data_IF_296040989287
#
_entry.id   IF_296040989287
#
_cell.length_a   1.000
_cell.length_b   1.000
_cell.length_c   1.000
_cell.angle_alpha   90.00
_cell.angle_beta   90.00
_cell.angle_gamma   90.00
#
_symmetry.space_group_name_H-M   'P 1'
#
loop_
_entity.id
_entity.type
_entity.pdbx_description
1 polymer ?
#
# COMPACT_ATOMS: atom_id res chain seq x y z
N UNK A 1 12.52 -3.84 -6.61
CA UNK A 1 13.04 -3.79 -5.13
C UNK A 1 13.74 -4.91 -4.91
N UNK A 2 14.38 -5.04 -3.95
CA UNK A 2 15.17 -5.84 -3.45
C UNK A 2 14.16 -6.72 -2.46
N UNK A 3 14.39 -7.89 -2.45
CA UNK A 3 13.94 -8.56 -1.69
C UNK A 3 14.96 -9.77 -1.17
N UNK A 4 14.61 -10.28 0.31
CA UNK A 4 15.75 -11.29 0.46
C UNK A 4 14.92 -12.98 -0.22
N UNK A 5 16.03 -14.03 0.21
CA UNK A 5 15.43 -15.53 -0.13
C UNK A 5 14.01 -15.43 0.45
N UNK A 6 13.68 -16.58 -0.17
CA UNK A 6 12.05 -16.98 -0.45
C UNK A 6 11.32 -15.40 -1.18
N UNK A 7 11.58 -14.31 -1.57
CA UNK A 7 10.66 -13.10 -2.35
C UNK A 7 10.15 -12.65 -0.93
N UNK A 8 10.86 -12.28 0.22
CA UNK A 8 10.54 -11.74 1.29
C UNK A 8 10.89 -10.43 1.65
N UNK A 9 10.02 -9.57 2.64
CA UNK A 9 10.90 -8.17 2.43
C UNK A 9 12.45 -8.05 2.98
N UNK A 10 13.06 -6.92 2.58
CA UNK A 10 14.57 -6.70 3.14
C UNK A 10 14.21 -6.90 4.88
N UNK A 11 15.38 -7.21 5.11
CA UNK A 11 16.28 -7.29 6.46
C UNK A 11 16.35 -5.60 6.35
N UNK A 12 16.53 -5.35 8.54
CA UNK A 12 16.09 -4.26 8.82
C UNK A 12 17.50 -4.60 10.31
N UNK A 13 18.57 -4.49 10.00
CA UNK A 13 19.77 -4.52 10.63
C UNK A 13 19.59 -3.64 12.21
N UNK A 14 19.04 -2.63 11.73
CA UNK A 14 19.05 -0.99 12.92
C UNK A 14 18.10 -1.39 13.42
N UNK A 15 17.05 -2.24 13.61
CA UNK A 15 15.74 -1.92 14.63
C UNK A 15 16.15 -3.49 15.12
N UNK A 16 15.50 -3.43 16.59
CA UNK A 16 15.78 -4.55 17.44
C UNK A 16 14.39 -4.82 17.88
N UNK A 17 13.38 -4.22 17.21
CA UNK A 17 11.81 -4.48 18.59
C UNK A 17 11.32 -5.66 18.01
N UNK A 18 12.39 -5.92 16.94
CA UNK A 18 10.88 -7.46 16.28
C UNK A 18 12.08 -8.79 17.07
N UNK A 19 11.90 -8.36 18.58
CA UNK A 19 12.41 -9.87 19.12
C UNK A 19 11.44 -10.94 18.68
N UNK A 20 11.60 -11.79 17.70
CA UNK A 20 11.12 -13.36 17.81
C UNK A 20 12.58 -14.02 19.14
N UNK A 21 11.30 -14.32 19.94
CA UNK A 21 12.28 -14.76 21.53
C UNK A 21 12.84 -15.55 21.25
N UNK A 22 13.34 -16.96 19.95
CA UNK A 22 14.15 -18.15 19.51
C UNK A 22 14.68 -17.74 18.72
N UNK A 23 15.20 -16.86 17.86
CA UNK A 23 15.73 -16.96 16.74
C UNK A 23 16.78 -15.81 15.85
N UNK A 24 16.84 -15.10 16.76
CA UNK A 24 17.64 -13.51 15.89
C UNK A 24 17.46 -12.91 14.94
N UNK A 25 16.30 -13.31 14.20
CA UNK A 25 15.35 -13.25 12.81
C UNK A 25 15.89 -11.21 12.95
N UNK A 26 16.36 -10.75 12.12
CA UNK A 26 15.90 -9.65 11.53
C UNK A 26 14.40 -8.91 11.61
N UNK A 27 14.08 -7.61 11.89
CA UNK A 27 12.90 -6.74 11.47
C UNK A 27 13.22 -7.04 10.08
N UNK A 28 11.57 -6.39 8.94
CA UNK A 28 11.74 -6.10 7.75
C UNK A 28 11.85 -4.61 8.08
N UNK A 29 12.37 -4.42 6.54
CA UNK A 29 12.48 -3.15 6.02
C UNK A 29 11.15 -2.70 4.89
N UNK A 30 10.52 -1.99 5.46
CA UNK A 30 9.42 -1.55 3.90
C UNK A 30 9.12 0.52 4.19
N UNK A 31 8.80 0.66 3.23
CA UNK A 31 7.99 2.62 3.31
C UNK A 31 7.59 2.75 3.97
N UNK A 32 7.34 1.71 5.33
CA UNK A 32 6.44 2.20 6.85
C UNK A 32 7.71 1.60 7.78
N UNK A 33 7.42 2.20 8.60
CA UNK A 33 8.70 1.89 9.53
C UNK A 33 7.50 0.55 10.61
N UNK A 34 6.64 0.83 10.77
CA UNK A 34 5.30 -0.07 11.35
C UNK A 34 5.14 -1.31 10.70
N UNK A 35 6.12 -1.78 9.61
CA UNK A 35 5.93 -2.84 8.57
C UNK A 35 5.83 -4.35 9.71
N UNK A 36 6.72 -3.99 10.57
CA UNK A 36 6.56 -4.98 11.83
C UNK A 36 5.81 -5.39 12.78
N UNK A 37 4.76 -4.00 12.57
CA UNK A 37 3.99 -3.89 14.43
C UNK A 37 2.80 -5.12 14.34
N UNK A 38 2.39 -6.17 13.15
CA UNK A 38 1.82 -7.29 13.36
C UNK A 38 1.94 -7.99 11.93
N UNK A 39 2.40 -9.65 12.15
CA UNK A 39 2.55 -10.65 10.87
C UNK A 39 1.63 -10.06 9.59
N UNK A 40 0.44 -9.80 10.18
CA UNK A 40 -0.52 -9.52 8.75
C UNK A 40 -0.56 -8.11 7.68
N UNK A 41 0.28 -7.59 8.34
CA UNK A 41 0.90 -6.01 8.01
C UNK A 41 1.79 -5.94 7.35
N UNK A 42 2.62 -7.29 8.06
CA UNK A 42 4.03 -7.83 7.44
C UNK A 42 3.80 -8.34 6.34
N UNK A 43 2.68 -9.01 6.04
CA UNK A 43 2.35 -9.99 4.91
C UNK A 43 1.85 -9.30 3.22
N UNK A 44 0.47 -7.87 4.01
CA UNK A 44 0.68 -6.98 2.74
C UNK A 44 1.71 -6.04 2.41
N UNK A 45 2.92 -5.54 3.03
CA UNK A 45 3.92 -5.11 2.54
C UNK A 45 4.76 -6.13 1.70
N UNK A 46 4.63 -7.62 1.89
CA UNK A 46 5.02 -8.57 1.13
C UNK A 46 4.26 -8.62 -0.19
N UNK A 47 3.14 -8.33 -0.25
CA UNK A 47 2.49 -8.62 -1.35
C UNK A 47 2.58 -7.61 -2.28
N UNK A 48 2.83 -6.42 -1.61
CA UNK A 48 2.69 -5.41 -2.57
C UNK A 48 4.58 -5.38 -3.70
N UNK A 49 5.30 -5.94 -2.70
CA UNK A 49 6.47 -5.53 -3.40
C UNK A 49 7.28 -6.85 -4.49
N UNK A 50 5.94 -7.96 -4.34
CA UNK A 50 5.88 -8.92 -5.08
C UNK A 50 5.25 -8.76 -6.21
N UNK A 51 3.96 -7.68 -5.87
CA UNK A 51 2.89 -7.37 -7.35
C UNK A 51 4.11 -6.16 -8.10
N UNK A 52 4.80 -5.19 -7.18
CA UNK A 52 6.00 -4.62 -7.78
C UNK A 52 6.39 -5.42 -8.79
N UNK A 53 7.19 -5.90 -8.45
CA UNK A 53 8.32 -6.96 -8.71
C UNK A 53 7.98 -7.57 -10.32
N UNK A 54 6.98 -8.14 -10.22
CA UNK A 54 5.98 -9.00 -11.05
C UNK A 54 5.97 -7.87 -12.28
N UNK A 55 4.86 -6.85 -11.96
CA UNK A 55 4.85 -5.67 -12.81
C UNK A 55 6.20 -4.92 -13.84
N UNK A 56 7.40 -5.00 -12.57
CA UNK A 56 8.61 -4.84 -13.51
C UNK A 56 8.89 -5.71 -14.42
N UNK A 57 8.92 -6.77 -13.88
CA UNK A 57 9.45 -7.70 -15.05
C UNK A 57 8.73 -7.92 -16.34
N UNK A 58 7.79 -7.69 -16.16
CA UNK A 58 6.77 -7.80 -17.37
C UNK A 58 6.63 -6.52 -18.41
N UNK A 59 6.84 -5.32 -17.56
CA UNK A 59 7.17 -4.15 -18.33
C UNK A 59 8.83 -4.31 -18.61
N UNK A 60 9.63 -4.55 -18.21
CA UNK A 60 10.78 -4.70 -19.28
C UNK A 60 10.88 -5.63 -20.18
N UNK A 61 10.41 -6.95 -19.99
CA UNK A 61 10.45 -8.00 -21.12
C UNK A 61 9.33 -7.09 -22.51
N UNK A 62 8.65 -5.99 -22.19
CA UNK A 62 7.76 -5.33 -23.49
C UNK A 62 8.21 -4.18 -23.70
N UNK A 63 9.57 -3.70 -22.71
CA UNK A 63 10.43 -2.34 -23.26
C UNK A 63 11.66 -2.92 -22.89
N UNK A 64 12.26 -3.28 -23.57
CA UNK A 64 13.70 -3.90 -23.05
C UNK A 64 14.69 -2.69 -23.65
N UNK A 65 14.12 -1.17 -24.09
CA UNK A 65 15.03 -0.02 -24.13
C UNK A 65 14.61 1.08 -23.13
N UNK A 66 13.51 0.74 -21.55
CA UNK A 66 13.84 1.06 -20.40
C UNK A 66 15.06 0.72 -19.42
N UNK A 67 15.17 2.28 -19.17
CA UNK A 67 16.40 2.06 -17.84
C UNK A 67 15.70 0.93 -16.69
N UNK A 68 16.60 1.00 -15.58
CA UNK A 68 15.69 0.39 -14.49
C UNK A 68 15.50 1.93 -13.74
N UNK A 69 15.35 3.46 -13.40
CA UNK A 69 14.45 3.72 -13.19
C UNK A 69 13.26 4.19 -13.86
N UNK A 70 13.55 4.14 -15.40
CA UNK A 70 12.33 4.01 -16.19
C UNK A 70 11.50 2.85 -15.59
N UNK A 71 11.25 2.00 -15.43
CA UNK A 71 10.68 0.82 -14.76
C UNK A 71 10.52 0.51 -13.58
N UNK A 72 11.34 1.56 -12.78
CA UNK A 72 10.68 1.50 -11.39
C UNK A 72 9.41 2.53 -11.02
N UNK A 73 9.52 3.58 -12.02
CA UNK A 73 8.83 4.99 -11.62
C UNK A 73 7.67 4.74 -12.41
N UNK A 74 7.47 3.79 -13.71
CA UNK A 74 6.66 3.30 -14.33
C UNK A 74 5.45 2.16 -13.47
N UNK A 75 6.38 1.54 -12.97
CA UNK A 75 5.86 0.25 -11.98
C UNK A 75 4.97 0.48 -10.82
N UNK A 76 5.86 1.95 -10.23
CA UNK A 76 5.16 2.89 -8.94
C UNK A 76 4.09 3.55 -9.12
N UNK A 77 4.01 4.15 -10.22
CA UNK A 77 2.85 4.29 -10.79
C UNK A 77 2.07 3.84 -10.93
N UNK A 78 1.88 2.48 -11.61
CA UNK A 78 0.86 1.91 -12.02
C UNK A 78 0.37 1.01 -10.39
N UNK A 79 1.21 0.46 -9.68
CA UNK A 79 0.67 0.45 -8.14
C UNK A 79 0.14 1.61 -7.47
N UNK A 80 0.22 2.26 -7.89
CA UNK A 80 -0.18 3.59 -7.25
C UNK A 80 -1.41 3.65 -7.47
N UNK A 81 -1.80 3.51 -8.80
CA UNK A 81 -3.32 3.76 -9.65
C UNK A 81 -3.87 2.39 -9.03
N UNK A 82 -3.44 0.89 -8.55
CA UNK A 82 -4.21 -0.40 -8.29
C UNK A 82 -4.77 0.04 -7.21
N UNK A 83 -3.73 0.76 -5.97
CA UNK A 83 -4.20 1.02 -4.64
C UNK A 83 -5.54 1.41 -4.48
N UNK A 84 -5.04 2.54 -5.49
CA UNK A 84 -6.25 4.40 -5.32
C UNK A 84 -7.13 3.09 -5.45
N UNK A 85 -7.37 2.65 -6.84
CA UNK A 85 -8.53 1.95 -7.58
C UNK A 85 -9.08 0.89 -6.14
N UNK A 86 -8.76 0.34 -5.65
CA UNK A 86 -9.21 -0.65 -4.58
C UNK A 86 -9.68 -0.05 -3.30
N UNK A 87 -8.82 1.23 -2.97
CA UNK A 87 -9.21 2.14 -1.82
C UNK A 87 -10.91 2.53 -2.15
N UNK A 88 -10.60 3.56 -3.44
CA UNK A 88 -12.17 3.65 -3.85
C UNK A 88 -12.97 2.92 -4.50
N UNK A 89 -12.98 1.90 -4.96
CA UNK A 89 -13.88 1.03 -5.23
C UNK A 89 -14.47 -0.17 -4.56
N UNK A 90 -13.85 -0.40 -3.78
CA UNK A 90 -13.70 -1.76 -2.72
C UNK A 90 -14.02 -0.96 -1.48
N UNK A 91 -12.94 -0.89 -1.17
CA UNK A 91 -12.30 -0.32 0.77
C UNK A 91 -13.76 0.70 1.04
N UNK A 92 -13.88 1.74 0.55
CA UNK A 92 -14.47 3.21 0.87
C UNK A 92 -15.28 2.94 0.55
N UNK A 93 -16.29 2.22 -0.42
CA UNK A 93 -18.05 1.76 -0.16
C UNK A 93 -18.16 1.03 0.96
N UNK A 94 -17.68 0.30 1.06
CA UNK A 94 -17.51 -0.58 2.29
C UNK A 94 -17.76 0.18 3.67
N UNK A 95 -16.72 0.93 3.99
CA UNK A 95 -16.47 1.61 5.38
C UNK A 95 -17.45 3.19 4.99
N UNK A 96 -18.07 3.92 4.53
CA UNK A 96 -18.77 4.82 4.32
C UNK A 96 -19.68 5.14 3.82
N UNK A 97 -19.83 3.51 3.07
CA UNK A 97 -21.64 3.22 2.14
C UNK A 97 -21.43 3.77 1.04
N UNK A 98 -22.07 3.38 0.04
CA UNK A 98 -21.92 3.60 -1.49
C UNK A 98 -22.78 4.83 -1.60
N UNK A 99 -24.45 5.03 -1.16
CA UNK A 99 -24.50 6.38 -1.49
C UNK A 99 -23.99 7.72 -1.28
N UNK A 100 -23.29 7.25 -0.14
CA UNK A 100 -22.51 9.00 0.44
C UNK A 100 -21.02 8.62 -1.06
N UNK A 101 -20.53 8.04 -1.37
CA UNK A 101 -19.70 7.71 -2.60
C UNK A 101 -20.34 8.18 -3.81
N UNK A 102 -21.82 8.03 -4.32
CA UNK A 102 -22.43 8.78 -5.30
C UNK A 102 -22.60 9.80 -5.24
N UNK A 103 -22.84 10.23 -4.03
CA UNK A 103 -23.57 11.60 -3.77
C UNK A 103 -21.90 13.15 -3.49
N UNK A 104 -20.94 11.82 -3.94
CA UNK A 104 -19.86 12.79 -3.99
C UNK A 104 -18.88 12.60 -4.85
N UNK A 105 -19.08 12.28 -5.53
CA UNK A 105 -18.75 11.45 -7.09
C UNK A 105 -17.31 11.11 -6.72
N UNK A 106 -17.34 9.86 -5.55
CA UNK A 106 -16.17 9.40 -4.98
C UNK A 106 -15.68 7.81 -5.82
N UNK A 107 -16.40 7.42 -6.39
CA UNK A 107 -16.18 6.16 -7.16
C UNK A 107 -15.87 6.67 -8.86
N UNK A 108 -14.28 5.65 -8.81
CA UNK A 108 -13.72 5.63 -10.08
C UNK A 108 -14.83 5.74 -11.40
N UNK A 109 -14.35 6.31 -12.43
CA UNK A 109 -14.89 6.66 -13.72
C UNK A 109 -14.69 4.89 -14.36
N UNK A 110 -15.49 4.45 -15.23
CA UNK A 110 -15.86 2.76 -15.45
C UNK A 110 -14.67 3.09 -16.37
N UNK A 111 -14.03 4.12 -17.23
CA UNK A 111 -14.09 4.26 -18.37
C UNK A 111 -13.24 5.38 -18.46
N UNK A 112 -12.17 5.70 -18.91
CA UNK A 112 -11.28 7.18 -19.66
C UNK A 112 -10.82 7.57 -18.04
N UNK A 113 -10.32 8.90 -18.74
CA UNK A 113 -9.68 9.61 -16.74
C UNK A 113 -10.42 10.73 -16.52
N UNK A 114 -10.25 10.92 -15.09
CA UNK A 114 -10.94 11.88 -14.03
C UNK A 114 -10.13 13.29 -14.89
N UNK A 115 -11.49 13.96 -14.12
CA UNK A 115 -11.42 15.79 -14.65
C UNK A 115 -11.58 16.76 -13.53
N UNK A 116 -11.50 15.91 -12.15
CA UNK A 116 -11.72 16.10 -11.12
C UNK A 116 -10.38 16.83 -10.57
N UNK A 117 -9.14 16.64 -10.98
CA UNK A 117 -7.67 17.34 -10.09
C UNK A 117 -8.04 18.83 -10.09
N UNK A 118 -8.04 19.14 -8.68
CA UNK A 118 -8.27 20.79 -8.82
C UNK A 118 -6.84 20.91 -7.94
N UNK A 119 -5.84 21.82 -8.52
CA UNK A 119 -4.46 21.95 -7.68
C UNK A 119 -5.13 23.30 -7.07
N UNK A 120 -6.22 23.70 -6.12
CA UNK A 120 -6.46 24.61 -5.11
C UNK A 120 -6.89 23.86 -3.64
N UNK A 121 -7.24 22.68 -3.86
CA UNK A 121 -7.39 21.71 -3.04
C UNK A 121 -6.03 21.39 -2.14
N UNK A 122 -6.03 21.36 -0.63
CA UNK A 122 -5.28 21.38 0.34
C UNK A 122 -5.38 19.83 0.37
N UNK A 123 -4.33 18.89 0.15
CA UNK A 123 -4.13 16.99 0.58
C UNK A 123 -4.13 17.16 1.70
N UNK A 124 -3.49 17.89 2.51
CA UNK A 124 -3.20 16.83 3.77
C UNK A 124 -3.80 16.46 4.83
N UNK A 125 -3.36 15.66 5.55
CA UNK A 125 -4.18 14.81 6.37
C UNK A 125 -4.75 15.86 7.47
N UNK A 126 -5.91 15.77 7.95
CA UNK A 126 -6.23 16.02 9.09
C UNK A 126 -6.03 15.18 10.19
N UNK A 127 -5.65 16.50 11.39
CA UNK A 127 -5.10 15.85 12.56
C UNK A 127 -5.86 14.90 13.29
N UNK A 128 -7.58 15.06 13.22
CA UNK A 128 -8.56 14.69 13.82
C UNK A 128 -8.60 12.97 13.22
N UNK A 129 -8.23 13.06 11.82
CA UNK A 129 -8.59 11.79 10.92
C UNK A 129 -7.49 10.98 11.22
N UNK A 130 -6.06 11.65 11.67
CA UNK A 130 -4.90 10.62 11.90
C UNK A 130 -4.59 9.83 13.82
N UNK A 131 -5.03 11.04 14.54
CA UNK A 131 -5.28 10.75 15.50
C UNK A 131 -6.32 9.74 16.45
N UNK A 132 -7.57 10.02 15.76
CA UNK A 132 -8.80 9.87 16.52
C UNK A 132 -9.42 8.72 15.25
N UNK A 133 -10.17 9.23 14.14
CA UNK A 133 -10.99 9.18 13.05
C UNK A 133 -10.59 7.71 12.77
N UNK A 134 -9.71 7.54 12.08
CA UNK A 134 -9.14 6.77 11.34
C UNK A 134 -8.73 5.47 12.09
N UNK A 135 -9.19 5.69 13.34
CA UNK A 135 -8.54 4.26 14.27
C UNK A 135 -9.97 3.71 14.69
N UNK A 136 -10.84 4.16 13.82
CA UNK A 136 -11.89 2.91 14.13
C UNK A 136 -11.81 1.74 13.68
N UNK A 137 -10.87 1.52 12.85
CA UNK A 137 -10.26 -0.28 12.42
C UNK A 137 -9.91 -0.89 13.63
N UNK A 138 -9.72 -0.26 14.84
CA UNK A 138 -9.16 -1.19 16.56
C UNK A 138 -10.39 -1.97 16.80
N UNK A 139 -11.58 -0.78 16.41
CA UNK A 139 -13.09 -2.08 16.47
C UNK A 139 -13.14 -3.15 15.87
N UNK A 140 -12.36 -3.53 14.88
CA UNK A 140 -12.57 -4.84 14.00
C UNK A 140 -11.48 -6.00 13.90
N UNK A 141 -10.57 -5.41 14.52
CA UNK A 141 -9.62 -6.25 15.48
C UNK A 141 -10.19 -7.70 16.05
N UNK A 142 -9.59 -8.48 15.20
CA UNK A 142 -10.32 -10.25 16.30
C UNK A 142 -9.79 -10.38 17.32
N UNK A 143 -10.28 -10.73 18.60
CA UNK A 143 -9.97 -11.45 19.51
C UNK A 143 -9.09 -12.97 19.22
N UNK A 144 -8.35 -13.23 19.88
CA UNK A 144 -8.04 -14.80 20.36
C UNK A 144 -8.55 -14.91 21.13
N UNK A 145 -9.55 -15.84 21.22
CA UNK A 145 -10.06 -17.04 21.96
C UNK A 145 -9.67 -18.02 22.83
#
# INVERSE_FOLDING_TARGET
LRVQENDLLPADLQVMECETIREGLPCFMAGDNRVNEQVVLSIIHTVWVRIHNRIARELARINPHWSDETLYQETRRIVAAIYQHIIYNEWLPIVIGKDYMVANGLLPLRRGYSRDYNSGLDPTILNEFSTVAFRFGHTLVQGMI
#
